data_IF_250018590377
#
_entry.id   IF_250018590377
#
_cell.length_a   1.000
_cell.length_b   1.000
_cell.length_c   1.000
_cell.angle_alpha   90.00
_cell.angle_beta   90.00
_cell.angle_gamma   90.00
#
_symmetry.space_group_name_H-M   'P 1'
#
loop_
_entity.id
_entity.type
_entity.pdbx_description
1 polymer ?
#
# COMPACT_ATOMS: atom_id res chain seq x y z
N UNK A 1 13.04 18.23 5.13
CA UNK A 1 12.29 18.17 4.57
C UNK A 1 11.44 16.50 3.55
N UNK A 2 12.59 15.51 3.44
CA UNK A 2 12.12 14.02 3.16
C UNK A 2 11.56 13.60 4.12
N UNK A 3 11.59 13.59 4.71
CA UNK A 3 11.41 12.58 6.20
C UNK A 3 10.02 12.70 6.51
N UNK A 4 9.40 14.00 6.79
CA UNK A 4 7.75 14.21 6.63
C UNK A 4 7.13 14.08 5.64
N UNK A 5 7.77 13.90 4.35
CA UNK A 5 7.25 13.43 3.01
C UNK A 5 7.24 11.71 3.26
N UNK A 6 8.30 11.22 3.85
CA UNK A 6 8.09 9.76 3.89
C UNK A 6 7.45 9.11 4.96
N UNK A 7 7.29 9.61 5.59
CA UNK A 7 6.31 9.54 6.90
C UNK A 7 4.73 9.51 6.41
N UNK A 8 4.57 10.53 5.55
CA UNK A 8 3.51 10.50 5.17
C UNK A 8 3.17 9.48 4.09
N UNK A 9 3.79 9.15 3.25
CA UNK A 9 3.66 8.11 2.68
C UNK A 9 3.41 6.44 3.72
N UNK A 10 4.22 6.59 4.39
CA UNK A 10 4.39 5.58 5.28
C UNK A 10 2.61 5.28 6.09
N UNK A 11 2.54 6.40 6.57
CA UNK A 11 1.03 6.13 7.54
C UNK A 11 0.14 6.04 5.87
N UNK A 12 0.11 6.78 4.89
CA UNK A 12 -1.42 6.82 3.86
C UNK A 12 -0.94 5.31 3.75
N UNK A 13 0.14 4.38 3.15
CA UNK A 13 0.23 3.08 2.96
C UNK A 13 -0.60 2.16 3.66
N UNK A 14 0.11 2.44 5.16
CA UNK A 14 -0.59 1.17 6.65
C UNK A 14 -2.22 1.58 6.23
N UNK A 15 -2.75 3.42 6.11
CA UNK A 15 -4.05 3.06 6.09
C UNK A 15 -5.04 2.61 4.96
N UNK A 16 -4.24 2.32 3.81
CA UNK A 16 -4.34 1.58 2.73
C UNK A 16 -4.09 0.47 2.37
N UNK A 17 -3.60 0.18 3.51
CA UNK A 17 -3.53 -1.29 3.23
C UNK A 17 -4.27 -2.46 4.11
N UNK A 18 -4.90 -1.96 5.40
CA UNK A 18 -5.53 -2.20 6.59
C UNK A 18 -6.89 -1.71 6.28
N UNK A 19 -7.24 -0.55 5.67
CA UNK A 19 -8.52 -0.16 5.24
C UNK A 19 -8.84 -1.06 3.88
N UNK A 20 -8.24 -1.16 3.09
CA UNK A 20 -8.30 -1.77 1.63
C UNK A 20 -9.11 -3.94 1.81
N UNK A 21 -8.28 -3.86 2.76
CA UNK A 21 -8.43 -5.29 3.29
C UNK A 21 -9.66 -5.22 4.08
N UNK A 22 -10.11 -4.56 5.04
CA UNK A 22 -11.30 -4.31 5.81
C UNK A 22 -12.33 -4.31 4.89
N UNK A 23 -12.34 -2.79 3.67
CA UNK A 23 -13.15 -3.15 2.64
C UNK A 23 -13.79 -4.56 1.89
N UNK A 24 -12.87 -5.37 1.18
CA UNK A 24 -12.85 -6.61 0.91
C UNK A 24 -13.47 -7.42 2.01
N UNK A 25 -12.84 -7.58 3.03
CA UNK A 25 -13.83 -8.35 3.98
C UNK A 25 -14.80 -8.09 4.24
N UNK A 26 -15.44 -6.94 4.39
CA UNK A 26 -16.56 -6.82 4.40
C UNK A 26 -17.34 -6.89 3.60
N UNK A 27 -17.41 -6.76 2.33
CA UNK A 27 -17.50 -7.19 0.95
C UNK A 27 -17.74 -9.06 1.13
N UNK A 28 -17.07 -9.96 1.73
CA UNK A 28 -17.00 -10.91 1.44
C UNK A 28 -17.89 -11.62 2.10
N UNK A 29 -17.97 -10.43 3.82
CA UNK A 29 -18.54 -10.96 5.26
C UNK A 29 -20.10 -10.74 4.85
N UNK A 30 -20.73 -9.48 4.31
CA UNK A 30 -21.43 -8.87 4.77
C UNK A 30 -22.63 -8.78 3.75
N UNK A 31 -21.65 -9.64 2.28
CA UNK A 31 -22.22 -9.01 1.15
C UNK A 31 -22.24 -7.85 0.25
N UNK A 32 -22.04 -6.80 1.37
CA UNK A 32 -22.23 -5.47 0.89
C UNK A 32 -21.87 -5.17 -0.42
N UNK A 33 -22.46 -3.69 -1.20
CA UNK A 33 -22.55 -4.18 -2.43
C UNK A 33 -21.00 -3.83 -3.22
N UNK A 34 -20.95 -4.36 -4.44
CA UNK A 34 -19.81 -4.15 -5.17
C UNK A 34 -18.91 -3.36 -5.33
N UNK A 35 -19.61 -2.17 -5.14
CA UNK A 35 -19.02 -0.84 -5.10
C UNK A 35 -17.48 -0.82 -3.63
N UNK A 36 -17.65 -1.22 -2.65
CA UNK A 36 -17.09 -1.61 -1.24
C UNK A 36 -16.19 -2.71 -1.69
N UNK A 37 -16.23 -3.76 -3.09
CA UNK A 37 -15.03 -4.42 -3.32
C UNK A 37 -14.05 -3.74 -4.21
N UNK A 38 -14.63 -3.35 -5.08
CA UNK A 38 -14.19 -2.35 -6.06
C UNK A 38 -12.90 -1.15 -5.64
N UNK A 39 -13.57 -0.64 -4.51
CA UNK A 39 -12.35 0.67 -3.86
C UNK A 39 -11.71 -0.20 -2.97
N UNK A 40 -12.00 -1.25 -2.11
CA UNK A 40 -11.44 -1.87 -1.59
C UNK A 40 -9.66 -2.75 -2.39
N UNK A 41 -10.31 -3.54 -3.16
CA UNK A 41 -9.43 -3.73 -4.57
C UNK A 41 -8.37 -2.79 -4.94
N UNK A 42 -9.22 -1.56 -5.09
CA UNK A 42 -8.20 0.06 -6.07
C UNK A 42 -7.45 0.24 -5.14
N UNK A 43 -7.58 0.61 -3.56
CA UNK A 43 -6.38 1.15 -2.31
C UNK A 43 -5.56 -0.23 -2.29
N UNK A 44 -5.65 -1.55 -2.26
CA UNK A 44 -4.80 -2.77 -2.68
C UNK A 44 -3.66 -2.31 -3.44
N UNK A 45 -4.48 -2.55 -4.91
CA UNK A 45 -3.43 -1.95 -6.06
C UNK A 45 -2.38 -0.62 -5.82
N UNK A 46 -3.11 0.16 -5.30
CA UNK A 46 -2.32 1.43 -5.00
C UNK A 46 -1.16 1.65 -4.26
N UNK A 47 -1.55 0.48 -3.06
CA UNK A 47 -0.35 0.36 -1.41
C UNK A 47 0.31 -0.73 -2.30
N UNK A 48 0.03 -1.57 -3.19
CA UNK A 48 1.20 -2.32 -3.97
C UNK A 48 2.09 -1.33 -5.41
N UNK A 49 1.31 -0.17 -5.70
CA UNK A 49 2.06 0.73 -6.61
C UNK A 49 3.08 1.35 -5.96
N UNK A 50 2.78 2.73 -4.74
CA UNK A 50 2.94 3.31 -3.99
C UNK A 50 4.90 3.24 -4.17
N UNK A 51 4.97 1.57 -3.23
CA UNK A 51 6.38 1.22 -2.84
C UNK A 51 7.34 1.09 -3.94
N UNK A 52 6.76 0.88 -5.34
CA UNK A 52 7.74 0.78 -6.23
C UNK A 52 8.24 2.18 -7.01
N UNK A 53 7.78 2.75 -7.03
CA UNK A 53 7.55 4.10 -7.16
C UNK A 53 9.13 5.00 -6.44
N UNK A 54 9.42 4.04 -4.75
CA UNK A 54 10.62 4.86 -4.22
C UNK A 54 11.80 4.44 -5.01
N UNK A 55 12.84 5.20 -5.16
CA UNK A 55 14.06 4.75 -5.87
C UNK A 55 14.99 3.92 -4.30
N UNK A 56 14.77 2.68 -4.39
CA UNK A 56 15.62 1.96 -4.00
C UNK A 56 16.85 1.80 -4.58
N UNK A 57 17.77 2.82 -3.97
CA UNK A 57 19.40 2.45 -3.54
C UNK A 57 19.95 0.86 -3.12
N UNK A 58 19.18 -0.12 -3.64
CA UNK A 58 20.08 -1.32 -3.14
C UNK A 58 21.54 -1.31 -3.59
N UNK A 59 22.10 -1.03 -2.71
CA UNK A 59 23.54 -0.66 -2.30
C UNK A 59 23.86 -2.14 -1.81
N UNK A 60 23.78 -3.50 -2.43
CA UNK A 60 24.23 -4.62 -2.22
C UNK A 60 26.00 -4.56 -1.79
N UNK A 61 26.56 -4.25 -1.06
CA UNK A 61 28.32 -4.06 -0.68
C UNK A 61 28.68 -5.32 -1.35
N UNK A 62 28.77 -6.06 -2.08
CA UNK A 62 29.69 -6.90 -2.35
C UNK A 62 31.26 -6.71 -3.60
N UNK A 63 31.67 -5.87 -3.18
CA UNK A 63 33.07 -5.74 -3.58
C UNK A 63 34.04 -6.41 -2.92
N UNK A 64 34.39 -7.79 -2.73
CA UNK A 64 35.15 -8.01 -2.17
C UNK A 64 36.51 -8.48 -3.35
N UNK A 65 37.40 -7.74 -3.47
CA UNK A 65 38.48 -7.99 -4.85
C UNK A 65 39.62 -7.95 -4.32
#
# INVERSE_FOLDING_TARGET
>A
MALIKSLLYFLLAGFCEIGGGYLVWLWLREGKGIFVALIGWFLLILYGIIPTLQPANFGRVSNNA
#
